data_IF_553202495861
#
_entry.id   IF_553202495861
#
_cell.length_a   1.000
_cell.length_b   1.000
_cell.length_c   1.000
_cell.angle_alpha   90.00
_cell.angle_beta   90.00
_cell.angle_gamma   90.00
#
_symmetry.space_group_name_H-M   'P 1'
#
loop_
_entity.id
_entity.type
_entity.pdbx_description
1 polymer ?
#
# COMPACT_ATOMS: atom_id res chain seq x y z
N UNK A 1 7.24 -1.57 50.37
CA UNK A 1 6.26 -0.59 50.01
C UNK A 1 5.17 0.05 49.84
N UNK A 2 4.85 1.11 50.40
CA UNK A 2 3.92 1.74 50.72
C UNK A 2 2.79 1.78 49.61
N UNK A 3 1.25 0.98 49.67
CA UNK A 3 0.02 1.18 49.08
C UNK A 3 0.21 2.22 47.86
N UNK A 4 0.51 3.27 48.14
CA UNK A 4 0.14 4.16 47.03
C UNK A 4 1.70 4.01 46.22
N UNK A 5 2.71 3.62 46.46
CA UNK A 5 4.13 3.30 45.65
C UNK A 5 3.16 2.27 44.68
N UNK A 6 2.95 0.75 45.03
CA UNK A 6 2.36 -0.27 44.44
C UNK A 6 1.35 0.55 43.33
N UNK A 7 0.20 1.44 43.66
CA UNK A 7 -0.86 1.90 43.01
C UNK A 7 0.02 2.70 41.76
N UNK A 8 1.10 3.70 42.48
CA UNK A 8 1.77 4.17 41.23
C UNK A 8 2.32 3.68 40.31
N UNK A 9 2.80 2.70 40.92
CA UNK A 9 3.52 1.80 39.51
C UNK A 9 2.53 0.40 38.98
N UNK A 10 1.67 0.97 39.21
CA UNK A 10 0.24 -0.46 38.48
C UNK A 10 0.05 0.75 37.64
N UNK A 11 -0.21 1.98 37.50
CA UNK A 11 -0.56 3.28 36.79
C UNK A 11 0.46 3.38 35.87
N UNK A 12 1.53 3.18 36.19
CA UNK A 12 2.68 3.63 34.72
C UNK A 12 2.92 2.92 33.79
N UNK A 13 2.53 0.79 34.56
CA UNK A 13 2.44 0.16 33.96
C UNK A 13 1.74 0.12 32.73
N UNK A 14 0.32 0.65 33.54
CA UNK A 14 -0.97 0.29 32.23
C UNK A 14 -1.08 1.61 31.53
N UNK A 15 -0.25 2.73 31.73
CA UNK A 15 0.01 4.06 30.79
C UNK A 15 1.08 3.25 30.03
N UNK A 16 2.45 2.75 30.17
CA UNK A 16 2.90 2.28 29.44
C UNK A 16 3.04 1.52 28.26
N UNK A 17 1.83 0.51 28.74
CA UNK A 17 1.13 -0.68 27.70
C UNK A 17 -0.20 0.02 26.73
N UNK A 18 -0.63 0.81 27.46
CA UNK A 18 -1.65 1.75 26.48
C UNK A 18 -1.13 2.44 25.39
N UNK A 19 -0.09 3.38 25.96
CA UNK A 19 1.18 3.50 24.82
C UNK A 19 1.70 2.72 24.04
N UNK A 20 2.43 1.61 24.18
CA UNK A 20 2.72 0.73 23.37
C UNK A 20 1.51 0.27 21.84
N UNK A 21 0.42 -0.14 23.04
CA UNK A 21 -0.83 -0.42 22.31
C UNK A 21 -1.12 0.64 21.00
N UNK A 22 -1.03 1.87 21.26
CA UNK A 22 -1.36 2.72 20.36
C UNK A 22 -0.04 3.16 19.23
N UNK A 23 1.04 3.06 19.53
CA UNK A 23 1.86 3.01 18.67
C UNK A 23 1.54 1.85 17.80
N UNK A 24 1.52 0.30 18.22
CA UNK A 24 1.70 -0.55 17.17
C UNK A 24 0.40 -0.27 16.30
N UNK A 25 -1.03 -0.48 16.93
CA UNK A 25 -2.25 0.03 16.00
C UNK A 25 -1.52 0.92 15.00
N UNK A 26 -0.98 2.49 15.56
CA UNK A 26 -0.82 3.21 14.35
C UNK A 26 0.49 2.63 13.60
N UNK A 27 1.59 2.16 13.46
CA UNK A 27 2.16 1.55 12.98
C UNK A 27 1.37 0.69 11.86
N UNK A 28 1.08 -0.48 12.33
CA UNK A 28 0.25 -1.27 11.55
C UNK A 28 -1.04 -0.49 10.64
N UNK A 29 -1.80 0.12 10.99
CA UNK A 29 -2.80 0.99 10.12
C UNK A 29 -1.69 2.07 8.96
N UNK A 30 -0.79 2.74 9.49
CA UNK A 30 -0.02 3.21 8.49
C UNK A 30 0.82 2.34 7.33
N UNK A 31 1.36 1.05 7.64
CA UNK A 31 1.89 0.16 6.86
C UNK A 31 1.08 -0.15 5.80
N UNK A 32 -0.37 -0.57 6.61
CA UNK A 32 -1.14 -0.99 5.45
C UNK A 32 -2.07 0.01 3.98
N UNK A 33 -1.95 1.00 4.85
CA UNK A 33 -2.16 2.22 4.15
C UNK A 33 -1.13 2.43 3.00
N UNK A 34 0.60 2.40 3.54
CA UNK A 34 1.31 2.49 2.16
C UNK A 34 1.20 1.68 1.79
N UNK A 35 1.08 0.37 1.89
CA UNK A 35 1.30 -0.89 1.22
C UNK A 35 -0.06 -1.13 0.17
N UNK A 36 -1.27 -1.12 0.61
CA UNK A 36 -2.46 -0.72 -0.41
C UNK A 36 -2.01 0.03 -1.50
N UNK A 37 -1.01 1.19 -1.08
CA UNK A 37 -1.33 2.52 -1.79
C UNK A 37 -0.81 2.04 -3.13
N UNK A 38 0.51 1.46 -2.76
CA UNK A 38 2.14 1.25 -3.56
C UNK A 38 1.53 -0.47 -4.35
N UNK A 39 0.68 -1.54 -3.91
CA UNK A 39 -0.01 -2.17 -4.40
C UNK A 39 -0.59 -1.56 -6.18
N UNK A 40 -1.90 -0.72 -5.52
CA UNK A 40 -2.57 0.10 -6.65
C UNK A 40 -1.92 0.60 -7.32
N UNK A 41 -1.07 1.91 -6.89
CA UNK A 41 -0.28 1.96 -8.02
C UNK A 41 0.78 1.25 -8.60
N UNK A 42 1.35 0.05 -8.15
CA UNK A 42 2.17 -1.04 -9.65
C UNK A 42 1.15 -1.69 -10.81
N UNK A 43 -0.25 -1.81 -9.94
CA UNK A 43 -1.13 -2.36 -11.70
C UNK A 43 -1.49 -0.90 -11.58
N UNK A 44 -2.01 0.20 -11.49
CA UNK A 44 -2.30 1.14 -12.30
C UNK A 44 -1.33 1.45 -13.33
N UNK A 45 -0.18 2.24 -13.15
CA UNK A 45 0.96 1.73 -13.89
C UNK A 45 1.88 0.92 -14.83
N UNK A 46 1.16 0.19 -14.36
CA UNK A 46 1.57 -1.58 -15.32
C UNK A 46 0.80 -1.50 -16.34
N UNK A 47 -1.05 -1.02 -16.22
CA UNK A 47 -2.27 -1.21 -16.82
C UNK A 47 -1.59 0.24 -18.06
N UNK A 48 -1.29 1.10 -17.56
CA UNK A 48 -1.30 2.38 -17.76
C UNK A 48 0.27 2.48 -19.44
N UNK A 49 1.03 1.14 -18.86
CA UNK A 49 1.84 1.20 -19.70
C UNK A 49 1.95 0.19 -21.05
N UNK A 50 0.82 -0.54 -20.88
CA UNK A 50 0.21 -1.22 -21.55
C UNK A 50 -0.77 -0.38 -23.12
N UNK A 51 -1.58 0.00 -21.89
CA UNK A 51 -2.51 1.29 -23.14
C UNK A 51 -1.51 2.31 -23.62
N UNK A 52 -0.60 2.58 -23.15
CA UNK A 52 0.21 3.41 -24.12
C UNK A 52 0.49 2.98 -24.94
N UNK A 53 1.46 1.70 -24.64
CA UNK A 53 2.93 1.34 -25.70
C UNK A 53 1.77 0.11 -26.90
N UNK A 54 0.73 0.01 -26.36
CA UNK A 54 0.21 -1.55 -27.30
C UNK A 54 -1.40 -0.68 -28.22
N UNK A 55 -1.86 0.10 -26.61
CA UNK A 55 -3.85 0.43 -26.48
C UNK A 55 -3.84 0.99 -28.04
N UNK A 56 -3.26 1.98 -29.04
CA UNK A 56 -3.44 2.80 -30.19
C UNK A 56 -4.03 1.63 -31.29
N UNK A 57 -2.60 0.43 -31.55
CA UNK A 57 -2.24 -0.12 -32.73
C UNK A 57 -3.93 -1.38 -32.48
N UNK A 58 -3.51 -2.10 -31.08
CA UNK A 58 -4.06 -3.52 -30.99
C UNK A 58 -5.94 -3.03 -30.48
N UNK A 59 -5.91 -1.87 -29.99
CA UNK A 59 -7.32 -1.99 -29.38
C UNK A 59 -7.94 -0.37 -29.83
N UNK A 60 -7.54 0.70 -30.59
CA UNK A 60 -7.32 2.05 -30.44
C UNK A 60 -7.70 2.67 -29.58
N UNK A 61 -7.33 2.45 -28.48
CA UNK A 61 -6.76 3.54 -27.00
C UNK A 61 -6.74 4.73 -27.78
N UNK A 62 -7.80 5.48 -26.81
CA UNK A 62 -8.24 6.71 -26.77
C UNK A 62 -9.18 6.98 -28.46
N UNK A 63 -9.07 6.48 -29.29
CA UNK A 63 -9.85 6.30 -30.59
C UNK A 63 -11.27 6.26 -30.00
N UNK A 64 -12.05 7.50 -30.81
CA UNK A 64 -13.81 6.79 -30.17
C UNK A 64 -14.34 5.99 -31.28
N UNK A 65 -15.33 5.40 -30.64
CA UNK A 65 -15.92 4.26 -31.02
C UNK A 65 -16.38 4.19 -33.06
N UNK A 66 -16.82 5.30 -33.74
CA UNK A 66 -16.66 5.38 -35.24
C UNK A 66 -14.97 5.20 -35.92
N UNK A 67 -14.31 5.16 -35.13
CA UNK A 67 -12.97 5.41 -36.15
C UNK A 67 -12.28 4.26 -35.68
N UNK A 68 -12.82 3.14 -35.16
CA UNK A 68 -12.03 1.88 -34.95
C UNK A 68 -12.25 0.64 -36.11
N UNK A 69 -11.70 -0.22 -36.06
CA UNK A 69 -11.39 -0.91 -37.11
C UNK A 69 -12.62 -2.04 -36.57
N UNK A 70 -12.98 -2.96 -36.74
CA UNK A 70 -13.81 -4.11 -36.51
C UNK A 70 -13.24 -5.44 -35.28
N UNK A 71 -11.99 -5.33 -35.60
CA UNK A 71 -10.56 -6.06 -35.28
C UNK A 71 -10.57 -5.13 -33.70
N UNK A 72 -10.38 -4.09 -33.73
CA UNK A 72 -9.91 -3.11 -32.63
C UNK A 72 -11.08 -3.13 -32.11
N UNK A 73 -12.43 -3.29 -31.83
CA UNK A 73 -13.53 -3.25 -31.28
C UNK A 73 -13.61 -4.70 -30.63
N UNK A 74 -13.51 -5.84 -31.34
CA UNK A 74 -12.96 -7.16 -30.75
C UNK A 74 -12.02 -7.03 -29.44
N UNK A 75 -10.90 -6.47 -29.86
CA UNK A 75 -10.00 -6.68 -29.00
C UNK A 75 -9.73 -5.82 -27.65
N UNK A 76 -10.54 -4.48 -28.06
CA UNK A 76 -11.55 -3.52 -26.58
C UNK A 76 -11.83 -4.43 -26.01
N UNK A 77 -13.09 -4.95 -26.41
CA UNK A 77 -14.01 -5.74 -25.27
C UNK A 77 -13.11 -6.99 -24.15
N UNK A 78 -12.05 -7.29 -25.19
CA UNK A 78 -11.05 -8.09 -24.39
C UNK A 78 -10.08 -7.68 -23.17
N UNK A 79 -9.50 -6.64 -23.79
CA UNK A 79 -9.16 -5.74 -22.90
C UNK A 79 -9.69 -5.36 -21.87
N UNK A 80 -10.62 -4.84 -22.03
CA UNK A 80 -11.40 -4.10 -20.77
C UNK A 80 -12.14 -5.50 -19.57
N UNK A 81 -11.79 -6.17 -20.26
CA UNK A 81 -12.26 -7.72 -19.87
C UNK A 81 -10.99 -8.40 -18.51
N UNK A 82 -9.94 -8.26 -19.15
CA UNK A 82 -8.35 -8.53 -18.83
C UNK A 82 -8.56 -7.31 -17.93
N UNK A 83 -8.44 -5.84 -18.13
CA UNK A 83 -7.97 -4.70 -17.18
C UNK A 83 -8.73 -4.98 -16.08
N UNK A 84 -10.14 -5.16 -15.91
CA UNK A 84 -11.03 -5.59 -14.79
C UNK A 84 -10.82 -6.67 -13.99
N UNK A 85 -10.26 -7.80 -14.43
CA UNK A 85 -9.78 -8.73 -13.88
C UNK A 85 -8.44 -8.24 -12.90
N UNK A 86 -7.47 -8.07 -13.67
CA UNK A 86 -6.33 -7.67 -13.11
C UNK A 86 -6.61 -6.73 -11.83
N UNK A 87 -7.37 -5.56 -12.17
CA UNK A 87 -7.72 -5.11 -11.03
C UNK A 87 -8.51 -5.54 -10.01
N UNK A 88 -9.92 -6.60 -10.35
CA UNK A 88 -9.79 -6.98 -9.12
C UNK A 88 -8.78 -8.17 -8.18
N UNK A 89 -8.42 -8.48 -9.13
CA UNK A 89 -7.59 -9.64 -8.33
C UNK A 89 -6.56 -8.82 -7.56
N UNK A 90 -6.02 -7.74 -7.97
CA UNK A 90 -4.93 -6.93 -7.42
C UNK A 90 -5.64 -6.18 -6.48
N UNK A 91 -7.29 -5.96 -6.16
CA UNK A 91 -7.56 -5.40 -5.09
C UNK A 91 -7.92 -6.42 -3.92
N UNK A 92 -8.29 -7.73 -4.41
CA UNK A 92 -8.18 -8.96 -3.36
C UNK A 92 -6.48 -9.19 -2.48
N UNK A 93 -5.46 -9.44 -3.45
CA UNK A 93 -4.16 -9.52 -3.10
C UNK A 93 -3.80 -8.21 -1.76
N UNK A 94 -4.01 -7.05 -2.38
CA UNK A 94 -3.71 -6.08 -1.88
C UNK A 94 -4.35 -6.15 0.22
N UNK A 95 -5.99 -6.16 -0.07
CA UNK A 95 -6.78 -6.72 1.61
C UNK A 95 -6.16 -7.89 2.07
N UNK A 96 -5.39 -9.01 1.13
CA UNK A 96 -4.96 -9.90 1.53
C UNK A 96 -4.08 -9.83 2.56
N UNK A 97 -2.76 -9.04 2.27
CA UNK A 97 -1.99 -8.40 3.12
C UNK A 97 -2.37 -7.87 3.91
N UNK A 98 -3.02 -7.06 3.86
CA UNK A 98 -3.55 -5.49 4.71
C UNK A 98 -4.06 -6.95 6.02
N UNK A 99 -4.47 -8.28 5.61
CA UNK A 99 -4.70 -9.12 6.56
C UNK A 99 -3.85 -9.60 7.43
N UNK A 100 -2.68 -9.99 6.56
CA UNK A 100 -1.61 -11.01 6.90
C UNK A 100 -0.53 -9.77 7.30
N UNK A 101 -0.67 -8.39 7.59
CA UNK A 101 -0.07 -7.13 8.44
C UNK A 101 -0.65 -6.94 9.97
N UNK A 102 -1.92 -7.65 9.50
CA UNK A 102 -2.53 -7.72 11.14
C UNK A 102 -2.39 -9.35 12.07
N UNK A 103 -1.33 -9.85 11.62
CA UNK A 103 -1.34 -10.96 12.32
C UNK A 103 0.04 -10.91 12.95
N UNK A 104 1.16 -9.70 12.41
CA UNK A 104 2.17 -9.08 12.61
C UNK A 104 2.48 -8.49 13.46
N UNK A 105 3.42 -8.07 14.44
CA UNK A 105 3.81 -7.32 15.67
C UNK A 105 3.98 -6.32 14.58
N UNK A 106 4.05 -5.18 14.42
CA UNK A 106 4.67 -3.87 13.44
C UNK A 106 5.01 -2.79 14.25
N UNK A 107 5.63 -2.18 14.73
CA UNK A 107 6.74 -0.91 14.78
C UNK A 107 6.97 -0.06 14.29
N UNK A 108 6.65 0.81 14.32
CA UNK A 108 7.32 1.95 12.77
C UNK A 108 8.58 2.69 13.95
N UNK A 109 9.73 2.74 13.60
CA UNK A 109 11.09 3.21 14.27
C UNK A 109 11.22 4.29 13.89
N UNK A 110 10.38 5.33 13.66
CA UNK A 110 10.45 6.85 13.08
C UNK A 110 11.23 6.62 11.97
N UNK A 111 11.82 8.12 11.06
CA UNK A 111 12.64 8.35 9.75
C UNK A 111 13.90 8.32 10.53
N UNK A 112 14.62 7.45 10.12
CA UNK A 112 16.20 7.55 10.38
C UNK A 112 16.66 8.73 10.11
N UNK A 113 17.25 10.09 10.61
CA UNK A 113 17.78 11.09 9.90
C UNK A 113 18.94 10.85 10.54
N UNK A 114 19.92 10.06 9.30
CA UNK A 114 21.51 10.35 9.75
C UNK A 114 21.86 12.03 9.58
N UNK A 115 22.09 12.40 10.49
CA UNK A 115 22.82 13.71 10.19
C UNK A 115 24.20 13.38 10.02
N UNK A 116 24.66 13.52 8.70
CA UNK A 116 25.79 13.53 8.56
C UNK A 116 27.20 14.43 8.55
N UNK A 117 26.93 13.82 9.80
CA UNK A 117 28.52 14.22 10.77
C UNK A 117 29.36 13.99 9.82
N UNK A 118 30.21 14.66 8.79
CA UNK A 118 31.86 14.42 8.70
C UNK A 118 32.47 14.42 9.79
N UNK A 119 32.89 13.62 10.57
CA UNK A 119 34.36 13.29 11.13
C UNK A 119 35.15 13.04 10.12
N UNK A 120 35.36 14.09 9.48
CA UNK A 120 37.00 13.60 8.67
C UNK A 120 37.74 14.49 9.74
N UNK A 121 38.68 13.73 10.48
CA UNK A 121 39.52 13.98 11.42
C UNK A 121 40.49 13.27 12.40
N UNK A 122 41.32 12.47 11.60
CA UNK A 122 42.62 12.43 12.12
C UNK A 122 43.07 10.90 11.14
#
# INVERSE_FOLDING_TARGET
>A
MSRKEEELAALRRRQKEAHRGRIAQDSRDRLKRIASKKFRTCFISALAEFENTFGFDVWGHNLPEEKLTPEQKANRIRWEQVRKNILDKGNAQARALGMEIDLHKVEFEGYRMGFGGTTDGQ
#
